data_IF_231381155075
#
_entry.id   IF_231381155075
#
_cell.length_a   1.000
_cell.length_b   1.000
_cell.length_c   1.000
_cell.angle_alpha   90.00
_cell.angle_beta   90.00
_cell.angle_gamma   90.00
#
_symmetry.space_group_name_H-M   'P 1'
#
loop_
_entity.id
_entity.type
_entity.pdbx_description
1 polymer ?
#
# COMPACT_ATOMS: atom_id res chain seq x y z
N UNK A 1 -38.75 -0.67 18.83
CA UNK A 1 -37.50 -1.70 18.77
C UNK A 1 -37.45 -2.58 18.15
N UNK A 2 -37.51 -2.49 16.69
CA UNK A 2 -36.63 -3.25 15.34
C UNK A 2 -35.27 -3.24 14.97
N UNK A 3 -35.07 -4.64 15.20
CA UNK A 3 -33.98 -4.89 15.30
C UNK A 3 -33.42 -4.67 13.63
N UNK A 4 -32.46 -4.28 13.43
CA UNK A 4 -31.64 -4.37 12.21
C UNK A 4 -30.45 -5.38 12.24
N UNK A 5 -30.83 -6.26 12.32
CA UNK A 5 -29.45 -7.17 12.03
C UNK A 5 -29.44 -7.55 10.21
N UNK A 6 -29.15 -6.62 9.40
CA UNK A 6 -28.81 -7.16 8.27
C UNK A 6 -27.66 -7.63 8.03
N UNK A 7 -27.38 -8.78 8.51
CA UNK A 7 -26.09 -10.09 8.08
C UNK A 7 -25.41 -9.85 6.56
N UNK A 8 -24.85 -8.78 6.09
CA UNK A 8 -23.55 -8.92 5.13
C UNK A 8 -23.33 -9.98 5.32
N UNK A 9 -23.95 -10.91 4.31
CA UNK A 9 -24.17 -11.89 4.08
C UNK A 9 -23.63 -12.08 2.51
N UNK A 10 -22.12 -12.53 1.73
CA UNK A 10 -21.75 -11.58 0.52
C UNK A 10 -22.97 -11.80 -0.72
N UNK A 11 -23.25 -11.28 -1.37
CA UNK A 11 -23.17 -11.26 -2.42
C UNK A 11 -22.19 -11.59 -3.32
N UNK A 12 -22.20 -13.11 -3.48
CA UNK A 12 -20.99 -13.55 -4.33
C UNK A 12 -21.33 -12.66 -6.02
N UNK A 13 -20.20 -12.13 -6.16
CA UNK A 13 -20.00 -10.93 -7.46
C UNK A 13 -20.07 -12.04 -8.47
N UNK A 14 -21.26 -11.85 -9.14
CA UNK A 14 -21.09 -12.68 -10.52
C UNK A 14 -19.40 -12.48 -11.34
N UNK A 15 -18.98 -13.72 -11.46
CA UNK A 15 -17.83 -13.31 -11.92
C UNK A 15 -17.69 -12.33 -13.62
N UNK A 16 -17.50 -11.15 -13.00
CA UNK A 16 -17.26 -9.83 -14.05
C UNK A 16 -15.87 -10.05 -14.56
N UNK A 17 -15.90 -11.29 -15.86
CA UNK A 17 -14.57 -11.20 -16.61
C UNK A 17 -14.87 -10.52 -17.66
N UNK A 18 -13.99 -9.61 -17.61
CA UNK A 18 -13.30 -8.84 -19.21
C UNK A 18 -12.04 -9.87 -20.15
N UNK A 19 -12.21 -9.17 -20.96
CA UNK A 19 -10.73 -9.47 -22.13
C UNK A 19 -10.28 -8.61 -22.24
N UNK A 20 -8.62 -8.74 -22.15
CA UNK A 20 -7.62 -7.97 -22.43
C UNK A 20 -7.67 -7.31 -23.99
N UNK A 21 -7.87 -6.09 -24.62
CA UNK A 21 -7.94 -5.90 -25.80
C UNK A 21 -6.22 -5.11 -25.78
N UNK A 22 -5.63 -4.67 -25.33
CA UNK A 22 -4.68 -4.55 -25.57
C UNK A 22 -3.53 -4.03 -24.25
N UNK A 23 -2.41 -4.33 -25.10
CA UNK A 23 -1.24 -4.50 -23.59
C UNK A 23 0.11 -3.36 -23.84
N UNK A 24 0.03 -2.23 -23.57
CA UNK A 24 1.37 -1.41 -23.94
C UNK A 24 2.37 -0.64 -22.56
N UNK A 25 3.36 -2.04 -22.34
CA UNK A 25 4.14 -1.77 -21.13
C UNK A 25 3.59 -1.85 -20.24
N UNK A 26 3.14 -1.05 -18.75
CA UNK A 26 2.61 -1.35 -17.68
C UNK A 26 1.07 -0.91 -17.59
N UNK A 27 0.46 -0.57 -18.82
CA UNK A 27 -0.98 0.19 -19.15
C UNK A 27 -1.65 -1.36 -20.22
N UNK A 28 -2.61 -1.54 -19.23
CA UNK A 28 -3.52 -2.55 -20.29
C UNK A 28 -5.01 -2.31 -20.17
N UNK A 29 -5.11 -2.51 -21.67
CA UNK A 29 -6.96 -2.01 -21.67
C UNK A 29 -7.50 -3.26 -21.71
N UNK A 30 -8.88 -3.65 -20.74
CA UNK A 30 -9.67 -4.67 -21.14
C UNK A 30 -10.92 -4.56 -20.71
N UNK A 31 -11.67 -4.99 -21.96
CA UNK A 31 -13.32 -4.92 -22.45
C UNK A 31 -14.12 -5.75 -21.45
N UNK A 32 -15.24 -5.22 -20.47
CA UNK A 32 -16.14 -5.78 -19.96
C UNK A 32 -17.51 -6.02 -20.80
N UNK A 33 -18.20 -7.12 -20.62
CA UNK A 33 -19.63 -6.70 -21.37
C UNK A 33 -20.59 -6.94 -20.78
N UNK A 34 -21.85 -6.32 -21.33
CA UNK A 34 -23.12 -5.97 -20.41
C UNK A 34 -23.14 -4.50 -19.96
N UNK A 35 -22.09 -3.96 -20.01
CA UNK A 35 -21.91 -2.72 -19.03
C UNK A 35 -21.70 -2.30 -17.80
N UNK A 36 -21.44 -3.32 -17.34
CA UNK A 36 -20.65 -4.34 -15.51
C UNK A 36 -19.33 -3.14 -15.64
N UNK A 37 -18.97 -2.25 -16.00
CA UNK A 37 -17.29 -1.84 -15.57
C UNK A 37 -17.49 -1.82 -13.92
N UNK A 38 -15.42 -2.04 -13.93
CA UNK A 38 -15.26 -2.08 -12.47
C UNK A 38 -14.91 -0.87 -12.60
N UNK A 39 -15.37 -0.75 -10.91
CA UNK A 39 -14.98 1.19 -10.26
C UNK A 39 -13.81 1.37 -10.96
N UNK A 40 -13.40 3.02 -11.05
CA UNK A 40 -11.77 3.54 -10.82
C UNK A 40 -11.47 3.11 -9.57
N UNK A 41 -9.61 2.30 -8.92
CA UNK A 41 -9.35 1.89 -8.23
C UNK A 41 -9.32 0.63 -7.80
N UNK A 42 -10.60 0.00 -8.53
CA UNK A 42 -10.91 -1.57 -8.56
C UNK A 42 -9.69 -2.47 -8.85
N UNK A 43 -9.31 -3.54 -8.40
CA UNK A 43 -8.08 -4.46 -8.42
C UNK A 43 -8.62 -5.56 -9.55
N UNK A 44 -7.76 -6.16 -10.64
CA UNK A 44 -8.70 -6.93 -11.47
C UNK A 44 -7.46 -7.98 -11.23
N UNK A 45 -7.84 -9.06 -11.47
CA UNK A 45 -7.13 -10.40 -11.67
C UNK A 45 -6.82 -10.79 -12.59
N UNK A 46 -5.83 -10.92 -13.42
CA UNK A 46 -5.12 -11.46 -14.68
C UNK A 46 -4.81 -12.96 -14.19
N UNK A 47 -4.68 -14.00 -15.02
CA UNK A 47 -3.86 -15.45 -14.81
C UNK A 47 -2.95 -15.45 -15.81
N UNK A 48 -1.23 -15.47 -15.48
CA UNK A 48 -0.05 -15.37 -16.10
C UNK A 48 -0.15 -16.90 -16.81
N UNK A 49 0.26 -17.49 -18.28
CA UNK A 49 0.50 -18.58 -18.46
C UNK A 49 1.58 -19.43 -17.87
N UNK A 50 1.95 -18.56 -17.04
CA UNK A 50 3.47 -19.64 -16.14
C UNK A 50 2.60 -19.92 -14.90
N UNK A 51 1.15 -19.75 -14.62
CA UNK A 51 0.27 -19.95 -13.51
C UNK A 51 0.46 -19.19 -11.91
N UNK A 52 0.84 -18.07 -12.65
CA UNK A 52 0.84 -16.81 -11.23
C UNK A 52 -0.60 -15.84 -11.36
N UNK A 53 -0.26 -14.85 -10.70
CA UNK A 53 -1.39 -13.88 -10.35
C UNK A 53 -0.79 -12.42 -11.11
N UNK A 54 -1.00 -11.82 -11.81
CA UNK A 54 -0.85 -10.37 -12.09
C UNK A 54 -2.27 -9.64 -11.80
N UNK A 55 -2.15 -8.66 -10.66
CA UNK A 55 -2.90 -7.95 -9.94
C UNK A 55 -2.89 -6.21 -11.19
N UNK A 56 -3.90 -5.82 -11.69
CA UNK A 56 -3.92 -4.61 -12.12
C UNK A 56 -5.21 -3.91 -11.71
N UNK A 57 -4.77 -2.13 -11.75
CA UNK A 57 -5.59 -1.29 -10.93
C UNK A 57 -6.24 -0.89 -12.48
N UNK A 58 -8.08 -0.49 -11.97
CA UNK A 58 -8.58 0.76 -12.67
C UNK A 58 -7.70 1.94 -12.51
N UNK A 59 -7.23 2.24 -13.42
CA UNK A 59 -7.47 3.96 -13.31
C UNK A 59 -8.32 5.07 -14.44
N UNK A 60 -8.98 4.62 -15.44
CA UNK A 60 -9.27 5.09 -16.18
C UNK A 60 -10.70 4.39 -17.07
N UNK A 61 -12.01 4.90 -17.36
CA UNK A 61 -12.91 4.79 -18.11
C UNK A 61 -12.72 5.24 -19.79
N UNK A 62 -12.69 4.21 -20.59
CA UNK A 62 -12.26 4.88 -22.04
C UNK A 62 -13.03 5.06 -23.02
N UNK A 63 -14.79 4.25 -22.12
CA UNK A 63 -15.79 4.14 -23.16
C UNK A 63 -16.39 2.46 -23.33
N UNK A 64 -16.98 2.21 -24.78
CA UNK A 64 -17.18 1.55 -25.33
C UNK A 64 -16.98 -0.19 -24.34
N UNK A 65 -17.28 0.16 -22.90
CA UNK A 65 -17.03 -1.04 -22.28
C UNK A 65 -15.59 -1.07 -21.53
N UNK A 66 -14.18 -0.23 -22.33
CA UNK A 66 -13.28 -0.52 -21.83
C UNK A 66 -12.78 0.03 -20.89
N UNK A 67 -12.33 -0.29 -20.28
CA UNK A 67 -11.58 0.23 -18.62
C UNK A 67 -9.68 0.02 -19.76
N UNK A 68 -9.16 1.33 -18.32
CA UNK A 68 -7.51 1.59 -18.58
C UNK A 68 -7.04 1.04 -17.45
N UNK A 69 -5.89 0.01 -17.28
CA UNK A 69 -4.99 -0.14 -15.97
C UNK A 69 -3.71 -0.31 -15.90
N UNK A 70 -3.59 -0.27 -14.83
CA UNK A 70 -2.09 -0.27 -14.69
C UNK A 70 -1.70 -1.36 -13.70
N UNK A 71 -0.19 -1.92 -14.68
CA UNK A 71 0.01 -3.43 -13.69
C UNK A 71 0.37 -3.58 -12.56
N UNK A 72 0.81 -4.06 -11.72
CA UNK A 72 1.21 -4.06 -10.14
C UNK A 72 2.53 -5.18 -10.69
N UNK A 73 2.31 -5.73 -12.16
CA UNK A 73 3.64 -6.74 -12.09
C UNK A 73 4.05 -6.49 -13.05
N UNK A 74 5.34 -7.60 -13.61
CA UNK A 74 5.34 -7.42 -15.85
C UNK A 74 4.79 -7.99 -16.07
N UNK A 75 4.10 -7.15 -17.38
CA UNK A 75 3.26 -7.81 -18.36
C UNK A 75 3.74 -8.83 -19.46
N UNK A 76 4.72 -9.58 -19.76
CA UNK A 76 5.12 -10.04 -20.26
C UNK A 76 4.43 -11.35 -20.51
N UNK A 77 4.15 -11.85 -21.59
CA UNK A 77 3.28 -13.17 -21.66
C UNK A 77 2.25 -12.69 -21.77
N UNK A 78 1.65 -11.95 -21.32
CA UNK A 78 0.00 -11.11 -21.83
C UNK A 78 -0.26 -11.22 -23.59
N UNK A 79 -1.73 -11.66 -23.60
CA UNK A 79 -1.97 -11.56 -25.11
C UNK A 79 -3.04 -11.20 -25.24
N UNK A 80 -3.37 -11.04 -26.01
CA UNK A 80 -5.03 -10.42 -26.20
C UNK A 80 -6.19 -11.43 -26.24
N UNK A 81 -7.07 -11.25 -26.10
CA UNK A 81 -8.31 -12.05 -25.93
C UNK A 81 -8.19 -13.17 -23.99
N UNK A 82 -6.81 -12.84 -23.61
CA UNK A 82 -6.68 -13.63 -22.13
C UNK A 82 -7.65 -12.74 -21.31
N UNK A 83 -8.50 -13.95 -20.23
CA UNK A 83 -9.41 -13.48 -18.85
C UNK A 83 -8.98 -12.41 -17.82
N UNK A 84 -9.64 -11.86 -17.72
CA UNK A 84 -9.15 -10.44 -16.71
C UNK A 84 -10.48 -10.74 -15.31
N UNK A 85 -10.66 -11.05 -14.52
CA UNK A 85 -11.46 -11.19 -13.36
C UNK A 85 -11.70 -9.56 -12.31
N UNK A 86 -12.48 -9.00 -12.56
CA UNK A 86 -12.66 -7.99 -11.56
C UNK A 86 -12.98 -8.74 -10.26
N UNK A 87 -12.56 -7.91 -9.18
CA UNK A 87 -12.45 -8.41 -8.02
C UNK A 87 -13.66 -7.81 -7.46
N UNK A 88 -14.13 -6.58 -7.93
CA UNK A 88 -15.38 -5.88 -6.98
C UNK A 88 -14.81 -4.93 -5.91
N UNK A 89 -13.69 -4.87 -5.68
CA UNK A 89 -13.13 -4.17 -4.47
C UNK A 89 -11.40 -3.56 -4.87
N UNK A 90 -10.90 -2.78 -4.10
CA UNK A 90 -9.77 -1.87 -4.45
C UNK A 90 -8.75 -3.08 -3.84
N UNK A 91 -7.04 -3.26 -4.29
CA UNK A 91 -6.09 -3.52 -3.51
C UNK A 91 -6.23 -3.40 -2.23
N UNK A 92 -6.70 -4.71 -1.34
CA UNK A 92 -6.31 -4.68 -0.32
C UNK A 92 -5.68 -5.38 0.77
N UNK A 93 -4.58 -4.79 1.62
CA UNK A 93 -3.63 -5.48 2.09
C UNK A 93 -3.88 -5.43 3.93
N UNK A 94 -2.78 -6.50 4.10
CA UNK A 94 -3.25 -6.65 5.67
C UNK A 94 -2.77 -5.77 6.24
N UNK A 95 -3.47 -5.67 8.09
CA UNK A 95 -3.50 -4.47 9.04
C UNK A 95 -3.47 -5.38 10.36
N UNK A 96 -3.13 -4.89 10.99
CA UNK A 96 -3.20 -5.37 12.66
C UNK A 96 -1.82 -5.53 13.57
N UNK A 97 -2.32 -6.03 14.09
CA UNK A 97 -0.57 -6.28 14.99
C UNK A 97 0.35 -6.91 14.55
N UNK A 98 -0.16 -7.85 13.69
CA UNK A 98 0.09 -9.30 13.32
C UNK A 98 1.52 -9.02 12.13
N UNK A 99 1.00 -7.62 11.81
CA UNK A 99 2.15 -6.58 10.79
C UNK A 99 3.78 -6.20 11.08
N UNK A 100 3.40 -6.16 12.46
CA UNK A 100 4.48 -6.03 12.90
C UNK A 100 5.67 -6.45 12.77
N UNK A 101 7.14 -6.02 12.85
CA UNK A 101 8.46 -7.04 12.81
C UNK A 101 8.11 -7.31 11.55
N UNK A 102 7.05 -6.89 10.51
CA UNK A 102 7.45 -7.36 9.27
C UNK A 102 7.58 -6.65 8.02
N UNK A 103 7.82 -6.82 6.59
CA UNK A 103 8.24 -6.35 5.81
C UNK A 103 7.49 -6.95 4.22
N UNK A 104 6.58 -6.10 3.89
CA UNK A 104 5.85 -6.10 2.59
C UNK A 104 6.07 -5.02 1.38
N UNK A 105 5.61 -5.42 0.26
CA UNK A 105 5.32 -4.72 -1.15
C UNK A 105 4.30 -4.54 -0.83
N UNK A 106 3.66 -3.34 -2.11
CA UNK A 106 2.38 -2.80 -1.97
C UNK A 106 1.53 -3.28 -2.40
N UNK A 107 1.37 -4.52 -2.29
CA UNK A 107 0.52 -5.27 -2.22
C UNK A 107 -0.09 -6.21 -1.30
N UNK A 108 0.78 -5.67 -0.29
CA UNK A 108 0.61 -6.80 1.14
C UNK A 108 1.57 -7.91 1.65
N UNK A 109 1.51 -8.71 -0.19
CA UNK A 109 2.63 -9.40 0.54
C UNK A 109 4.27 -9.73 0.96
N UNK A 110 4.15 -10.90 1.72
CA UNK A 110 5.68 -10.59 2.76
C UNK A 110 6.71 -11.08 1.85
N UNK A 111 7.59 -9.68 1.97
CA UNK A 111 9.19 -9.73 1.51
C UNK A 111 10.06 -10.12 2.28
N UNK A 112 10.05 -10.35 3.25
CA UNK A 112 10.81 -10.96 4.45
C UNK A 112 11.19 -12.60 4.70
N UNK A 113 10.59 -13.40 3.74
CA UNK A 113 11.29 -14.71 3.61
C UNK A 113 10.17 -15.44 4.96
N UNK A 114 9.35 -14.73 5.08
CA UNK A 114 8.39 -15.68 6.18
C UNK A 114 7.23 -15.91 5.70
N UNK A 115 6.38 -16.86 6.39
CA UNK A 115 5.04 -17.09 5.62
C UNK A 115 4.20 -15.70 6.11
N UNK A 116 3.28 -15.72 5.18
CA UNK A 116 2.15 -14.77 5.54
C UNK A 116 1.59 -14.32 6.63
N UNK A 117 1.49 -13.62 6.92
CA UNK A 117 0.89 -12.90 8.33
C UNK A 117 -0.88 -13.63 8.92
N UNK A 118 -1.26 -14.13 9.70
CA UNK A 118 -2.58 -14.68 9.84
C UNK A 118 -3.01 -13.15 10.67
N UNK A 119 -3.67 -12.79 9.36
CA UNK A 119 -4.78 -11.26 10.02
C UNK A 119 -6.06 -11.46 9.66
N UNK A 120 -6.54 -10.94 11.07
CA UNK A 120 -8.11 -10.54 11.21
C UNK A 120 -8.45 -9.84 9.76
N UNK A 121 -8.15 -8.93 9.38
CA UNK A 121 -8.58 -7.83 8.46
C UNK A 121 -7.52 -7.56 7.64
N UNK A 122 -8.44 -7.09 5.96
CA UNK A 122 -7.47 -6.13 5.07
C UNK A 122 -8.64 -4.95 5.09
N UNK A 123 -7.71 -4.32 4.68
CA UNK A 123 -8.07 -2.39 4.60
C UNK A 123 -7.78 -2.01 3.22
N UNK A 124 -8.69 -1.65 2.40
CA UNK A 124 -8.37 -1.18 0.86
C UNK A 124 -7.26 0.00 0.91
N UNK A 125 -6.49 0.17 -0.17
CA UNK A 125 -5.23 1.17 0.07
C UNK A 125 -6.13 2.21 -0.30
N UNK A 126 -6.91 2.23 -0.96
CA UNK A 126 -7.84 3.43 -1.31
C UNK A 126 -8.87 4.04 -0.10
N UNK A 127 -8.61 4.95 0.81
CA UNK A 127 -9.79 5.62 1.97
C UNK A 127 -9.77 6.86 1.23
N UNK A 128 -11.27 7.01 1.96
CA UNK A 128 -11.93 8.17 2.07
C UNK A 128 -11.16 8.83 3.49
N UNK A 129 -10.35 10.44 3.31
CA UNK A 129 -10.01 11.26 4.73
C UNK A 129 -11.56 10.76 5.22
N UNK A 130 -10.64 11.30 6.88
CA UNK A 130 -11.64 11.64 8.37
C UNK A 130 -13.00 12.53 7.60
N UNK A 131 -13.68 12.61 8.29
CA UNK A 131 -14.76 13.59 8.06
C UNK A 131 -14.26 14.76 8.89
N UNK A 132 -14.64 15.77 8.59
CA UNK A 132 -14.69 16.89 9.58
C UNK A 132 -14.84 17.40 11.21
N UNK A 133 -15.88 16.82 11.34
CA UNK A 133 -16.14 16.57 12.58
C UNK A 133 -15.31 15.12 13.69
N UNK A 134 -14.54 14.21 12.71
CA UNK A 134 -13.76 13.64 12.99
C UNK A 134 -12.18 14.06 13.79
N UNK A 135 -12.39 15.59 12.96
CA UNK A 135 -10.98 15.76 13.02
C UNK A 135 -10.20 16.53 14.97
N UNK A 136 -9.44 16.03 14.75
CA UNK A 136 -8.57 16.78 16.38
C UNK A 136 -8.91 18.21 16.25
N UNK A 137 -9.49 19.08 16.80
CA UNK A 137 -9.31 20.52 16.52
C UNK A 137 -8.12 20.91 17.82
N UNK A 138 -7.27 20.10 18.46
CA UNK A 138 -6.33 20.68 19.92
C UNK A 138 -5.12 20.59 18.88
N UNK A 139 -4.11 21.56 19.06
CA UNK A 139 -2.65 21.50 18.47
C UNK A 139 -1.78 20.90 19.89
N UNK A 140 -0.83 19.56 19.32
CA UNK A 140 -0.42 19.42 20.67
C UNK A 140 1.07 19.27 19.88
N UNK A 141 2.03 19.31 20.67
CA UNK A 141 3.48 19.00 20.03
C UNK A 141 4.15 17.85 20.14
N UNK A 142 4.89 17.61 19.12
CA UNK A 142 5.05 15.58 19.22
C UNK A 142 6.47 16.28 19.67
N UNK A 143 6.62 15.93 20.90
CA UNK A 143 8.12 15.50 21.43
C UNK A 143 8.97 14.46 21.00
N UNK A 144 10.11 15.00 19.72
CA UNK A 144 10.87 14.27 18.97
C UNK A 144 12.02 13.49 20.30
N UNK A 145 12.53 14.09 21.37
CA UNK A 145 13.87 13.94 21.67
C UNK A 145 15.26 14.17 20.68
N UNK A 146 14.65 14.71 19.70
CA UNK A 146 15.86 15.18 18.55
C UNK A 146 15.79 17.13 18.88
N UNK A 147 16.80 17.66 20.34
CA UNK A 147 17.33 19.01 20.20
C UNK A 147 16.79 19.65 19.15
N UNK A 148 17.40 19.91 18.11
CA UNK A 148 17.46 20.95 17.22
C UNK A 148 15.88 20.62 16.83
N UNK A 149 15.14 19.55 16.49
CA UNK A 149 13.98 19.67 16.03
C UNK A 149 12.89 20.63 17.24
N UNK A 150 12.95 19.96 18.33
CA UNK A 150 12.06 20.63 19.43
C UNK A 150 12.31 21.64 19.82
N UNK A 151 13.20 22.42 19.51
CA UNK A 151 13.60 23.69 20.15
C UNK A 151 13.89 24.57 18.83
N UNK A 152 13.70 24.62 18.11
CA UNK A 152 13.91 25.38 16.72
C UNK A 152 12.22 24.84 15.52
N UNK A 153 12.19 23.64 15.27
CA UNK A 153 11.20 23.34 14.36
C UNK A 153 10.32 22.53 15.02
N UNK A 154 9.68 22.39 16.10
CA UNK A 154 8.74 21.59 17.08
C UNK A 154 7.43 21.05 15.49
N UNK A 155 7.59 19.53 15.83
CA UNK A 155 6.23 18.88 14.78
C UNK A 155 5.31 18.82 16.06
N UNK A 156 4.41 19.02 14.85
CA UNK A 156 2.73 18.89 15.38
C UNK A 156 2.17 17.80 15.74
N UNK A 157 1.59 16.89 16.50
CA UNK A 157 0.83 15.45 16.48
C UNK A 157 -0.20 15.61 15.08
N UNK A 158 -0.18 14.65 14.34
CA UNK A 158 -1.06 14.79 13.23
C UNK A 158 -0.47 15.60 12.10
N UNK A 159 0.58 16.35 12.40
CA UNK A 159 0.74 16.99 11.39
C UNK A 159 1.58 16.01 10.54
N UNK A 160 2.06 16.97 8.58
CA UNK A 160 3.22 15.98 8.20
C UNK A 160 3.90 17.29 7.43
N UNK A 161 5.20 16.45 8.01
CA UNK A 161 6.84 17.00 8.21
C UNK A 161 7.17 16.75 6.57
N UNK A 162 8.21 17.75 6.52
CA UNK A 162 9.42 17.57 5.27
C UNK A 162 10.41 17.32 5.59
N UNK A 163 11.15 16.45 5.19
CA UNK A 163 12.58 16.66 5.44
C UNK A 163 13.26 16.61 3.86
N UNK A 164 14.05 17.40 3.39
CA UNK A 164 14.63 17.65 2.75
C UNK A 164 15.86 18.14 2.72
N UNK A 165 16.65 17.62 1.50
CA UNK A 165 18.37 17.70 1.50
C UNK A 165 19.08 16.84 0.39
N UNK A 166 20.22 17.06 0.11
CA UNK A 166 20.77 16.41 -0.98
C UNK A 166 21.32 14.67 -0.31
N UNK A 167 21.81 13.70 -1.38
CA UNK A 167 22.28 12.29 -0.56
C UNK A 167 23.38 12.75 0.49
N UNK A 168 23.59 11.68 1.54
CA UNK A 168 24.26 11.89 2.36
C UNK A 168 24.22 12.70 3.60
N UNK A 169 23.18 13.72 3.38
CA UNK A 169 23.05 14.53 4.48
C UNK A 169 22.48 13.87 6.12
N UNK A 170 22.14 12.66 6.20
CA UNK A 170 21.67 12.21 7.48
C UNK A 170 19.99 11.69 7.56
N UNK A 171 19.38 11.80 6.49
CA UNK A 171 17.91 11.92 6.61
C UNK A 171 17.42 10.57 7.06
N UNK A 172 17.70 9.49 6.76
CA UNK A 172 17.55 8.15 7.02
C UNK A 172 17.94 7.82 8.19
N UNK A 173 19.24 8.44 9.47
CA UNK A 173 19.26 8.63 10.56
C UNK A 173 18.19 9.45 11.20
N UNK A 174 17.71 10.46 10.94
CA UNK A 174 16.88 11.24 11.56
C UNK A 174 15.31 10.54 10.99
N UNK A 175 15.23 9.68 10.15
CA UNK A 175 14.02 9.19 10.78
C UNK A 175 14.00 7.78 11.35
N UNK A 176 15.35 7.06 11.08
CA UNK A 176 15.68 6.05 11.94
C UNK A 176 15.40 6.41 13.53
N UNK A 177 15.64 7.64 13.85
CA UNK A 177 16.21 8.31 15.56
C UNK A 177 14.39 8.79 16.00
N UNK A 178 14.01 9.38 15.04
CA UNK A 178 12.34 9.42 15.47
C UNK A 178 11.59 8.19 15.46
N UNK A 179 11.87 7.31 14.72
CA UNK A 179 10.67 5.96 15.00
C UNK A 179 11.21 4.99 16.06
N UNK A 180 12.48 4.95 16.14
CA UNK A 180 12.89 4.96 17.70
C UNK A 180 12.32 5.68 18.97
N UNK A 181 12.14 6.66 18.75
CA UNK A 181 12.29 7.29 20.09
C UNK A 181 10.35 7.47 19.88
N UNK A 182 9.78 7.33 18.95
CA UNK A 182 8.39 7.04 19.08
C UNK A 182 7.97 5.83 19.90
N UNK A 183 8.52 4.82 19.04
CA UNK A 183 8.44 3.24 19.83
C UNK A 183 9.39 2.81 21.19
N UNK A 184 10.44 3.62 21.51
CA UNK A 184 10.66 3.71 23.07
C UNK A 184 9.84 4.53 24.05
N UNK A 185 9.65 6.21 23.83
CA UNK A 185 9.04 6.99 24.41
C UNK A 185 7.95 7.05 24.90
N UNK A 186 7.37 7.16 23.29
CA UNK A 186 6.01 7.37 23.26
C UNK A 186 5.06 5.95 23.07
N UNK A 187 5.72 4.84 23.24
CA UNK A 187 4.88 3.61 23.36
C UNK A 187 3.85 3.19 22.11
N UNK A 188 4.64 4.22 21.09
CA UNK A 188 3.82 3.86 19.65
C UNK A 188 4.16 2.98 18.24
N UNK A 189 3.10 3.00 17.36
CA UNK A 189 4.04 1.96 16.23
C UNK A 189 3.88 2.97 15.60
N UNK A 190 5.43 2.28 13.95
CA UNK A 190 5.59 2.92 13.24
C UNK A 190 5.67 2.29 12.11
N UNK A 191 4.61 2.95 10.64
CA UNK A 191 5.07 2.01 9.61
C UNK A 191 5.83 3.03 9.03
N UNK A 192 6.80 2.63 8.15
CA UNK A 192 8.09 2.83 7.41
C UNK A 192 7.34 2.35 5.69
N UNK A 193 7.38 3.37 5.14
CA UNK A 193 7.35 3.24 3.24
C UNK A 193 8.61 3.66 2.64
N UNK A 194 9.37 2.98 2.10
CA UNK A 194 10.01 2.56 1.07
C UNK A 194 9.43 2.99 -0.45
N UNK A 195 9.88 4.10 -1.15
CA UNK A 195 9.16 4.39 -2.53
C UNK A 195 9.84 4.95 -3.00
N UNK A 196 10.54 4.19 -4.16
CA UNK A 196 11.43 4.70 -5.18
C UNK A 196 13.13 4.24 -4.64
N UNK A 197 13.15 3.47 -3.56
CA UNK A 197 14.19 3.25 -2.61
C UNK A 197 15.06 2.16 -3.67
N UNK A 198 16.40 1.86 -3.31
CA UNK A 198 17.18 0.96 -3.81
C UNK A 198 17.19 -0.20 -2.47
N UNK A 199 16.82 -1.19 -3.46
CA UNK A 199 16.95 -2.67 -2.72
C UNK A 199 17.77 -2.66 -1.58
N UNK A 200 18.92 -2.31 -1.84
CA UNK A 200 20.27 -2.33 -0.96
C UNK A 200 20.09 -1.53 0.67
N UNK A 201 19.64 -0.39 0.29
CA UNK A 201 19.03 0.95 1.57
C UNK A 201 18.24 0.36 1.83
N UNK A 202 17.37 -0.56 1.45
CA UNK A 202 15.88 -1.01 2.40
C UNK A 202 16.47 -2.19 3.18
N UNK A 203 17.66 -2.94 2.43
CA UNK A 203 17.80 -3.87 3.16
C UNK A 203 18.79 -3.65 4.30
N UNK A 204 19.61 -2.78 4.26
CA UNK A 204 20.41 -1.91 5.27
C UNK A 204 19.78 -1.68 6.45
N UNK A 205 18.65 -0.92 6.27
CA UNK A 205 17.51 -0.20 6.96
C UNK A 205 16.90 -1.39 7.95
N UNK A 206 16.27 -2.35 7.13
CA UNK A 206 16.16 -3.81 7.76
C UNK A 206 16.43 -4.20 8.78
N UNK A 207 18.18 -4.23 8.64
CA UNK A 207 19.02 -4.69 9.39
C UNK A 207 18.94 -3.77 10.63
N UNK A 208 19.22 -2.88 10.07
CA UNK A 208 19.59 -1.76 11.50
C UNK A 208 18.48 -1.76 12.49
N UNK A 209 17.42 -1.81 11.87
CA UNK A 209 15.91 -1.94 12.85
C UNK A 209 15.76 -3.23 13.74
N UNK A 210 16.91 -4.01 13.25
CA UNK A 210 16.39 -5.49 13.93
C UNK A 210 17.57 -5.11 15.02
N UNK A 211 18.39 -4.72 14.77
CA UNK A 211 19.53 -4.45 15.81
C UNK A 211 19.11 -3.71 16.75
N UNK A 212 18.92 -3.03 16.71
CA UNK A 212 18.38 -1.66 17.33
C UNK A 212 17.15 -2.20 18.12
N UNK A 213 16.07 -3.01 17.69
CA UNK A 213 14.98 -3.89 18.09
C UNK A 213 13.74 -3.09 18.41
N UNK A 214 13.89 -1.91 17.72
CA UNK A 214 12.81 -1.07 17.03
C UNK A 214 11.69 -1.65 15.79
N UNK A 215 12.34 -2.48 15.17
CA UNK A 215 11.47 -3.68 14.14
C UNK A 215 10.09 -3.85 14.80
N UNK A 216 10.16 -4.91 15.90
CA UNK A 216 9.07 -5.40 16.51
C UNK A 216 7.78 -4.47 16.90
N UNK A 217 8.08 -2.95 16.75
CA UNK A 217 6.81 -2.15 16.55
C UNK A 217 6.93 -1.04 15.47
N UNK A 218 7.60 -1.66 14.47
CA UNK A 218 7.59 -1.10 13.46
C UNK A 218 7.23 -1.73 12.06
N UNK A 219 6.13 -1.79 10.80
CA UNK A 219 5.72 -2.43 9.92
C UNK A 219 6.74 -1.67 8.62
N UNK A 220 6.96 -2.79 7.60
CA UNK A 220 7.67 -1.90 6.85
C UNK A 220 7.35 -2.02 5.36
N UNK A 221 6.81 -0.91 4.35
CA UNK A 221 6.29 -1.23 3.08
C UNK A 221 7.12 -0.87 2.18
N UNK A 222 7.68 -1.64 0.61
CA UNK A 222 8.65 -1.21 0.25
C UNK A 222 8.19 -1.54 -1.30
N UNK A 223 8.27 -0.17 -2.10
CA UNK A 223 7.86 -0.15 -3.67
C UNK A 223 9.65 0.07 -4.64
N UNK A 224 10.38 -0.77 -4.53
CA UNK A 224 11.64 -0.48 -4.75
C UNK A 224 11.70 -0.20 -6.20
N UNK A 225 12.77 0.38 -6.48
CA UNK A 225 13.46 0.92 -8.26
C UNK A 225 13.54 0.04 -8.94
N UNK A 226 13.47 -1.21 -8.60
CA UNK A 226 13.54 -2.26 -9.64
C UNK A 226 12.19 -2.78 -9.79
N UNK A 227 11.13 -2.06 -9.02
CA UNK A 227 10.03 -2.92 -9.35
C UNK A 227 8.88 -2.57 -10.67
N UNK A 228 7.94 -2.51 -11.02
CA UNK A 228 6.73 -2.08 -11.85
C UNK A 228 6.82 -0.90 -12.24
N UNK A 229 6.49 0.19 -12.78
CA UNK A 229 5.67 1.41 -12.33
C UNK A 229 4.94 1.66 -11.41
N UNK A 230 3.66 0.69 -11.64
CA UNK A 230 2.24 0.80 -10.68
C UNK A 230 2.37 0.38 -9.63
N UNK A 231 4.04 -0.17 -9.39
CA UNK A 231 4.15 0.03 -7.79
C UNK A 231 4.55 1.33 -7.19
N UNK A 232 4.99 2.83 -8.06
CA UNK A 232 4.66 3.89 -7.79
C UNK A 232 4.33 4.92 -7.70
N UNK A 233 2.81 4.55 -8.18
CA UNK A 233 1.42 5.52 -8.76
C UNK A 233 0.74 5.04 -7.00
#
# INVERSE_FOLDING_TARGET
MLSINKTMEGIMAENNIGKITQVIGAVIDIKFTDGNLPEINSAINIKTNDGGKLVVEVAQHLGDDVVRCIAMGPTDGLVRGMDAEATGAPISVPVGEQTLGRMFNVLGDPIDNKPAPEVQEHMPIHRKAPAFAEQATNTEILETGIKVVDLLCPYQKGGKIGLFGGAGVGKTVLIQELIRNIATEHGGYSVFTGVGERTREGNDLYHEMMESGVIEKTTMVFGQMNEPPGYWL
#
